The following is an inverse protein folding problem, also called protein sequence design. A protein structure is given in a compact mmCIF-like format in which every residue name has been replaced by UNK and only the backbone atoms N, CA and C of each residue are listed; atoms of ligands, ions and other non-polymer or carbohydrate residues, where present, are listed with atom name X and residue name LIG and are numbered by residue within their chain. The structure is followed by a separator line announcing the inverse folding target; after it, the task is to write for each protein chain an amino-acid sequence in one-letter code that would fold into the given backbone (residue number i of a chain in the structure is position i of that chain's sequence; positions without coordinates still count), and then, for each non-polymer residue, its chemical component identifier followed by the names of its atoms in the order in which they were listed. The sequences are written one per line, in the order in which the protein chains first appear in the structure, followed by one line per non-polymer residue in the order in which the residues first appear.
data_IF_180466290361
#
_entry.id   IF_180466290361
#
_cell.length_a   1.000
_cell.length_b   1.000
_cell.length_c   1.000
_cell.angle_alpha   90.00
_cell.angle_beta   90.00
_cell.angle_gamma   90.00
#
_symmetry.space_group_name_H-M   'P 1'
#
loop_
_entity.id
_entity.type
_entity.pdbx_description
1 polymer ?
#
# COMPACT_ATOMS: atom_id res chain seq x y z
N UNK A 1 22.89 -1.10 18.08
CA UNK A 1 21.07 -1.81 17.79
C UNK A 1 20.83 -1.59 16.22
N UNK A 2 21.25 -1.39 15.53
CA UNK A 2 20.80 -0.88 14.13
C UNK A 2 20.94 -2.46 13.17
N UNK A 3 21.25 -3.43 13.58
CA UNK A 3 21.23 -4.65 12.93
C UNK A 3 19.88 -5.62 13.05
N UNK A 4 19.32 -5.03 13.99
CA UNK A 4 17.99 -6.13 13.88
C UNK A 4 16.92 -5.95 12.73
N UNK A 5 16.69 -5.11 12.30
CA UNK A 5 15.83 -4.69 11.24
C UNK A 5 16.76 -5.59 10.12
N UNK A 6 17.89 -5.15 9.40
CA UNK A 6 18.28 -5.90 8.59
C UNK A 6 18.34 -7.36 8.20
N UNK A 7 18.24 -7.84 9.71
CA UNK A 7 18.67 -9.12 9.81
C UNK A 7 17.96 -10.09 9.72
N UNK A 8 16.46 -9.19 10.51
CA UNK A 8 15.25 -9.65 10.27
C UNK A 8 14.52 -9.74 8.88
N UNK A 9 14.81 -8.66 8.07
CA UNK A 9 14.86 -9.18 6.88
C UNK A 9 15.55 -9.74 6.05
N UNK A 10 16.52 -9.84 6.11
CA UNK A 10 17.46 -11.29 5.90
C UNK A 10 17.51 -12.27 6.18
N UNK A 11 17.25 -12.91 7.25
CA UNK A 11 16.40 -14.09 7.85
C UNK A 11 14.87 -14.54 7.22
N UNK A 12 13.80 -13.33 6.98
CA UNK A 12 13.06 -13.61 6.44
C UNK A 12 12.70 -13.96 5.01
N UNK A 13 14.19 -13.08 4.24
CA UNK A 13 14.16 -13.47 2.85
C UNK A 13 15.08 -14.55 2.54
N UNK A 14 15.60 -15.41 3.93
CA UNK A 14 16.61 -16.51 3.39
C UNK A 14 15.73 -18.08 4.00
N UNK A 15 14.57 -17.67 4.29
CA UNK A 15 13.56 -18.63 4.51
C UNK A 15 12.57 -19.01 3.20
N UNK A 16 12.50 -17.84 2.33
CA UNK A 16 11.69 -17.82 1.35
C UNK A 16 12.49 -18.75 0.29
N UNK A 17 13.74 -18.81 0.36
CA UNK A 17 14.42 -20.00 -0.34
C UNK A 17 13.75 -21.40 -1.47
N UNK A 18 13.47 -21.53 -2.58
CA UNK A 18 12.64 -22.67 -3.35
C UNK A 18 13.55 -23.77 -3.09
N UNK A 19 12.95 -24.91 -3.00
CA UNK A 19 13.60 -26.27 -3.51
C UNK A 19 13.60 -26.91 -4.73
N UNK A 20 14.09 -26.13 -5.41
CA UNK A 20 14.25 -27.07 -6.95
C UNK A 20 15.46 -27.19 -7.67
N UNK A 21 15.47 -28.41 -7.96
CA UNK A 21 16.75 -29.26 -8.90
C UNK A 21 16.91 -29.12 -10.08
N UNK A 22 16.47 -28.65 -10.83
CA UNK A 22 16.66 -29.44 -12.49
C UNK A 22 16.51 -27.49 -13.07
N UNK A 23 16.74 -27.51 -14.24
CA UNK A 23 17.28 -26.29 -15.48
C UNK A 23 15.81 -25.53 -14.64
N UNK A 24 14.62 -25.74 -15.34
CA UNK A 24 13.58 -24.77 -15.01
C UNK A 24 13.42 -24.65 -13.54
N UNK A 25 13.56 -25.37 -12.26
CA UNK A 25 13.84 -24.55 -11.47
C UNK A 25 14.70 -23.92 -11.07
N UNK A 26 15.84 -23.97 -11.65
CA UNK A 26 17.02 -23.04 -11.30
C UNK A 26 16.94 -21.01 -12.19
N UNK A 27 16.23 -21.93 -13.69
CA UNK A 27 15.67 -20.49 -13.92
C UNK A 27 14.73 -19.98 -13.00
N UNK A 28 13.63 -20.33 -12.50
CA UNK A 28 12.32 -19.99 -11.80
C UNK A 28 12.71 -19.16 -10.73
N UNK A 29 13.56 -19.88 -9.74
CA UNK A 29 14.88 -19.44 -8.71
C UNK A 29 15.30 -18.09 -9.03
N UNK A 30 15.99 -17.72 -10.05
CA UNK A 30 16.75 -16.61 -10.49
C UNK A 30 15.63 -15.67 -10.25
N UNK A 31 14.35 -15.82 -10.94
CA UNK A 31 13.41 -14.72 -10.96
C UNK A 31 12.76 -14.39 -9.85
N UNK A 32 12.96 -15.19 -9.00
CA UNK A 32 11.96 -15.03 -7.60
C UNK A 32 13.14 -14.46 -6.60
N UNK A 33 14.36 -14.55 -6.78
CA UNK A 33 15.49 -13.71 -6.30
C UNK A 33 15.55 -12.29 -6.49
N UNK A 34 15.68 -12.31 -8.29
CA UNK A 34 15.89 -11.18 -8.48
C UNK A 34 14.42 -10.28 -8.13
N UNK A 35 13.31 -10.69 -7.93
CA UNK A 35 12.06 -10.14 -7.66
C UNK A 35 12.02 -9.62 -5.88
N UNK A 36 12.49 -10.62 -5.21
CA UNK A 36 12.62 -10.58 -3.88
C UNK A 36 13.70 -9.29 -3.94
N UNK A 37 14.57 -9.19 -4.30
CA UNK A 37 15.82 -8.04 -4.36
C UNK A 37 15.21 -6.82 -4.32
N UNK A 38 14.26 -7.24 -5.70
CA UNK A 38 13.45 -5.51 -6.22
C UNK A 38 12.83 -4.88 -5.28
N UNK A 39 11.71 -5.89 -4.65
CA UNK A 39 10.79 -5.62 -3.31
C UNK A 39 11.51 -5.22 -2.21
N UNK A 40 12.73 -5.61 -1.71
CA UNK A 40 13.48 -5.39 -0.59
C UNK A 40 13.88 -4.26 -0.43
N UNK A 41 14.47 -3.63 -2.30
CA UNK A 41 15.20 -2.33 -2.42
C UNK A 41 14.20 -1.16 -2.29
N UNK A 42 13.15 -1.51 -3.03
CA UNK A 42 11.55 -1.01 -2.97
C UNK A 42 11.53 -0.74 -1.25
N UNK A 43 11.30 -1.55 -0.52
CA UNK A 43 11.03 -1.14 0.88
C UNK A 43 12.11 -0.55 1.76
N UNK A 44 13.23 -1.15 1.58
CA UNK A 44 14.30 0.36 2.44
C UNK A 44 14.44 2.11 2.01
N UNK A 45 14.25 1.92 0.23
CA UNK A 45 13.74 3.06 -0.63
C UNK A 45 12.56 4.35 0.30
N UNK A 46 11.33 3.26 0.14
CA UNK A 46 10.17 3.85 1.06
C UNK A 46 10.83 4.42 2.61
N UNK A 47 11.12 3.26 3.56
CA UNK A 47 11.74 3.58 4.70
C UNK A 47 12.63 4.75 4.83
N UNK A 48 13.51 4.80 4.14
CA UNK A 48 14.59 5.86 3.91
C UNK A 48 14.10 7.21 3.50
N UNK A 49 12.90 7.55 2.72
CA UNK A 49 11.75 8.76 2.32
C UNK A 49 11.44 9.31 3.31
N UNK A 50 11.10 8.04 4.43
CA UNK A 50 10.23 8.44 5.51
C UNK A 50 11.40 9.49 6.49
N UNK A 51 12.37 8.76 6.45
CA UNK A 51 13.74 9.01 7.56
C UNK A 51 13.74 8.25 8.57
N UNK A 52 13.05 7.04 8.41
CA UNK A 52 13.19 5.95 9.62
C UNK A 52 14.11 5.46 9.65
N UNK A 53 15.01 5.02 10.59
CA UNK A 53 15.55 4.31 11.17
C UNK A 53 15.32 2.91 11.38
N UNK A 54 16.49 1.86 10.84
CA UNK A 54 15.66 0.06 11.23
C UNK A 54 15.40 -0.52 12.39
N UNK A 55 16.31 0.75 13.62
CA UNK A 55 15.40 0.21 14.57
C UNK A 55 13.76 0.52 15.03
N UNK A 56 13.23 1.90 14.73
CA UNK A 56 12.31 2.20 14.71
C UNK A 56 11.02 1.31 14.26
N UNK A 57 11.49 0.45 13.44
CA UNK A 57 10.51 -0.38 12.70
C UNK A 57 10.80 -2.02 13.19
N UNK A 58 11.51 -2.24 14.02
CA UNK A 58 12.07 -2.84 14.69
C UNK A 58 11.15 -4.19 15.69
N UNK A 59 9.88 -4.14 15.17
CA UNK A 59 8.86 -4.91 15.93
C UNK A 59 8.15 -5.88 15.80
N UNK A 60 7.88 -6.70 16.77
CA UNK A 60 7.11 -7.83 16.55
C UNK A 60 5.79 -7.88 14.79
N UNK A 61 5.27 -6.50 15.25
CA UNK A 61 4.05 -6.21 14.48
C UNK A 61 5.09 -5.69 12.92
N UNK A 62 5.82 -5.52 13.20
CA UNK A 62 6.65 -5.66 11.58
C UNK A 62 7.09 -6.52 11.35
N UNK A 63 7.20 -7.65 11.44
CA UNK A 63 7.57 -9.32 11.21
C UNK A 63 6.57 -9.48 10.13
N UNK A 64 5.24 -9.43 10.61
CA UNK A 64 3.61 -9.38 10.41
C UNK A 64 3.58 -8.85 8.71
N UNK A 65 4.13 -7.30 8.81
CA UNK A 65 4.02 -6.62 7.67
C UNK A 65 4.78 -6.80 6.71
N UNK A 66 6.26 -7.47 7.36
CA UNK A 66 7.02 -7.41 6.10
C UNK A 66 7.17 -8.79 5.39
N UNK A 67 6.74 -9.83 6.19
CA UNK A 67 6.40 -11.04 5.82
C UNK A 67 4.84 -11.05 4.78
N UNK A 68 3.99 -10.21 4.96
CA UNK A 68 3.13 -9.62 3.73
C UNK A 68 3.48 -9.15 2.65
N UNK A 69 4.09 -8.23 2.66
CA UNK A 69 4.69 -7.39 1.70
C UNK A 69 5.91 -8.50 0.85
N UNK A 70 6.93 -9.33 1.47
CA UNK A 70 7.11 -10.43 0.68
C UNK A 70 6.29 -11.46 -0.53
N UNK A 71 5.85 -11.15 0.69
CA UNK A 71 4.36 -12.29 0.09
C UNK A 71 4.03 -11.78 -1.51
N UNK A 72 3.51 -10.55 -1.32
CA UNK A 72 2.80 -9.97 -2.82
C UNK A 72 3.74 -9.97 -3.38
N UNK A 73 4.94 -9.84 -3.09
CA UNK A 73 5.91 -9.33 -4.38
C UNK A 73 6.38 -10.82 -4.87
N UNK A 74 6.25 -11.95 -4.24
CA UNK A 74 5.93 -13.67 -4.62
C UNK A 74 4.88 -13.82 -5.52
N UNK A 75 3.66 -13.23 -5.25
CA UNK A 75 2.72 -13.55 -5.81
C UNK A 75 1.90 -13.02 -6.81
N UNK A 76 3.09 -12.11 -7.32
CA UNK A 76 3.11 -11.26 -8.37
C UNK A 76 2.74 -9.26 -8.31
N UNK A 77 2.66 -9.04 -7.13
CA UNK A 77 2.07 -7.66 -7.21
C UNK A 77 3.04 -6.87 -8.02
N UNK A 78 2.44 -6.04 -8.54
CA UNK A 78 3.30 -5.21 -9.74
C UNK A 78 4.03 -3.84 -8.74
N UNK A 79 5.03 -3.53 -9.43
CA UNK A 79 6.08 -2.75 -8.88
C UNK A 79 6.05 -1.63 -8.13
N UNK A 80 4.51 -0.71 -8.57
CA UNK A 80 3.87 -0.02 -7.73
C UNK A 80 3.21 -0.40 -7.05
N UNK A 81 2.36 -1.40 -6.57
CA UNK A 81 1.50 -2.12 -5.53
C UNK A 81 2.53 -2.01 -4.66
N UNK A 82 4.06 -2.89 -5.10
CA UNK A 82 5.31 -2.67 -3.85
C UNK A 82 5.37 -1.66 -3.22
N UNK A 83 5.59 -0.48 -3.79
CA UNK A 83 5.99 0.71 -3.22
C UNK A 83 4.64 1.40 -2.41
N UNK A 84 3.73 1.45 -2.83
CA UNK A 84 2.22 1.83 -2.36
C UNK A 84 2.50 0.86 -0.90
N UNK A 85 2.67 -0.28 -0.87
CA UNK A 85 2.32 -1.37 0.35
C UNK A 85 3.66 -0.76 1.73
N UNK A 86 5.10 -0.60 0.92
CA UNK A 86 6.46 0.19 1.60
C UNK A 86 6.15 1.45 2.25
N UNK A 87 5.52 2.22 1.24
CA UNK A 87 4.40 3.27 1.84
C UNK A 87 3.86 3.53 2.91
N UNK A 88 2.76 2.51 2.76
CA UNK A 88 1.98 2.58 3.73
C UNK A 88 2.93 1.99 5.49
N UNK A 89 3.28 1.16 5.31
CA UNK A 89 4.50 0.51 6.21
C UNK A 89 4.92 1.69 6.95
N UNK A 90 6.09 2.39 6.14
CA UNK A 90 6.71 3.81 6.04
C UNK A 90 5.72 4.88 6.95
N UNK A 91 4.52 5.37 6.51
CA UNK A 91 3.78 5.75 7.45
C UNK A 91 3.26 5.74 8.58
N UNK A 92 3.09 4.14 8.72
CA UNK A 92 2.59 3.72 10.07
C UNK A 92 3.78 3.71 11.38
N UNK A 93 5.20 3.39 10.62
CA UNK A 93 6.25 3.57 11.52
C UNK A 93 6.73 4.69 11.95
N UNK A 94 6.16 5.69 10.41
CA UNK A 94 6.94 7.77 11.45
C UNK A 94 5.96 8.11 12.43
N UNK A 95 4.30 7.87 12.34
CA UNK A 95 3.13 7.92 13.07
C UNK A 95 3.67 7.23 14.17
N UNK A 96 4.57 6.31 14.48
CA UNK A 96 4.61 5.34 15.86
C UNK A 96 3.01 4.46 16.23
N UNK A 97 2.79 4.38 14.94
CA UNK A 97 1.22 3.50 15.20
C UNK A 97 1.23 2.15 14.37
N UNK A 98 2.33 1.72 14.42
CA UNK A 98 2.24 0.48 13.90
C UNK A 98 1.25 -1.01 14.16
N UNK A 99 0.76 -1.02 13.06
CA UNK A 99 -0.44 -2.10 13.48
C UNK A 99 -0.81 -3.34 12.55
N UNK A 100 0.19 -4.29 12.67
CA UNK A 100 -0.29 -4.98 11.35
C UNK A 100 -1.56 -5.69 11.42
N UNK A 101 -2.31 -5.88 11.94
CA UNK A 101 -4.22 -6.06 11.26
C UNK A 101 -4.39 -5.04 10.06
N UNK A 102 -4.18 -3.98 10.96
CA UNK A 102 -4.32 -2.79 9.60
C UNK A 102 -4.11 -2.86 8.03
N UNK A 103 -2.73 -3.19 8.58
CA UNK A 103 -1.79 -3.02 7.29
C UNK A 103 -2.31 -4.38 6.27
N UNK A 104 -2.33 -5.49 6.86
CA UNK A 104 -2.94 -6.93 6.38
C UNK A 104 -4.57 -6.70 5.85
N UNK A 105 -5.04 -5.68 6.42
CA UNK A 105 -6.58 -5.73 6.23
C UNK A 105 -6.13 -4.81 4.74
N UNK A 106 -5.62 -3.86 4.51
CA UNK A 106 -5.31 -3.08 3.10
C UNK A 106 -4.55 -3.58 2.70
N UNK A 107 -3.39 -4.38 2.44
CA UNK A 107 -2.49 -5.48 1.92
C UNK A 107 -3.21 -5.54 0.73
N UNK A 108 -3.91 -6.69 0.87
CA UNK A 108 -4.75 -7.35 -0.11
C UNK A 108 -5.28 -6.48 -1.17
N UNK A 109 -6.30 -5.50 -0.42
CA UNK A 109 -6.61 -4.78 -1.23
C UNK A 109 -5.74 -3.75 -2.48
N UNK A 110 -4.96 -3.22 -1.54
CA UNK A 110 -3.67 -2.27 -2.52
C UNK A 110 -2.64 -3.59 -3.35
N UNK A 111 -2.43 -4.39 -2.99
CA UNK A 111 -1.59 -5.25 -4.31
C UNK A 111 -2.84 -5.49 -5.29
N UNK A 112 -3.98 -5.89 -5.39
CA UNK A 112 -4.94 -6.36 -6.24
C UNK A 112 -4.45 -4.97 -7.24
N UNK A 113 -4.42 -3.73 -6.93
CA UNK A 113 -5.17 -2.46 -7.44
C UNK A 113 -4.70 -2.75 -8.81
N UNK A 114 -5.42 -2.14 -9.88
CA UNK A 114 -4.46 -2.07 -11.27
C UNK A 114 -3.92 -0.84 -11.20
N UNK A 115 -2.76 -0.69 -12.35
CA UNK A 115 -2.07 0.84 -12.76
C UNK A 115 -3.44 1.54 -12.94
N UNK A 116 -4.13 1.93 -13.52
CA UNK A 116 -5.15 2.61 -13.65
C UNK A 116 -5.86 3.31 -12.19
N UNK A 117 -5.98 2.08 -11.71
CA UNK A 117 -6.69 2.61 -10.51
C UNK A 117 -5.91 3.25 -9.34
N UNK A 118 -4.75 2.92 -9.41
CA UNK A 118 -3.75 3.96 -8.32
C UNK A 118 -3.73 5.10 -8.54
N UNK A 119 -3.85 5.36 -9.85
CA UNK A 119 -3.28 6.72 -10.64
C UNK A 119 -4.54 7.66 -10.36
N UNK A 120 -5.96 6.76 -10.49
CA UNK A 120 -7.10 8.04 -9.94
C UNK A 120 -6.84 7.81 -9.03
N UNK A 121 -6.75 6.82 -7.49
CA UNK A 121 -6.66 6.91 -6.17
C UNK A 121 -5.77 8.15 -6.17
N UNK A 122 -4.58 8.45 -6.40
CA UNK A 122 -3.49 9.34 -5.78
C UNK A 122 -3.89 10.24 -6.81
N UNK A 123 -4.73 10.80 -7.79
CA UNK A 123 -5.49 11.90 -8.45
C UNK A 123 -6.70 12.27 -7.46
N UNK A 124 -7.20 11.94 -6.64
CA UNK A 124 -8.55 11.95 -5.95
C UNK A 124 -7.69 12.10 -4.33
N UNK A 125 -6.94 11.75 -4.15
CA UNK A 125 -6.30 11.99 -2.84
C UNK A 125 -5.50 13.45 -2.33
N UNK A 126 -4.36 13.60 -3.57
CA UNK A 126 -4.46 14.69 -4.15
C UNK A 126 -5.19 15.83 -4.36
N UNK A 127 -6.12 15.72 -4.96
CA UNK A 127 -7.14 16.90 -4.85
C UNK A 127 -7.62 17.21 -3.82
N UNK A 128 -8.37 16.11 -2.96
CA UNK A 128 -9.29 16.12 -1.37
C UNK A 128 -7.82 16.79 -0.28
N UNK A 129 -6.99 16.60 -0.63
CA UNK A 129 -5.71 16.97 0.18
C UNK A 129 -5.72 19.13 -0.12
N UNK A 130 -6.23 19.40 -1.19
CA UNK A 130 -6.27 21.01 -1.61
C UNK A 130 -7.35 21.42 -1.20
N UNK A 131 -8.26 20.40 -0.84
CA UNK A 131 -9.75 20.89 -0.53
C UNK A 131 -9.98 20.98 0.55
N UNK A 132 -9.74 21.05 2.32
CA UNK A 132 -10.00 20.23 3.26
C UNK A 132 -11.09 20.68 3.35
N UNK A 133 -12.07 19.56 4.04
CA UNK A 133 -13.93 19.65 3.72
C UNK A 133 -13.77 20.24 5.66
N UNK A 134 -15.26 20.73 5.96
CA UNK A 134 -15.71 20.84 6.97
C UNK A 134 -16.31 19.45 7.27
N UNK A 135 -16.76 18.99 8.33
CA UNK A 135 -17.49 17.58 8.05
C UNK A 135 -18.90 17.65 7.79
N UNK A 136 -19.23 18.74 7.52
CA UNK A 136 -20.67 18.92 7.09
C UNK A 136 -20.91 19.02 5.53
N UNK A 137 -19.62 18.66 4.87
CA UNK A 137 -19.50 19.32 3.24
C UNK A 137 -19.10 18.03 2.88
N UNK A 138 -18.57 17.23 3.43
CA UNK A 138 -17.96 15.72 2.86
C UNK A 138 -18.42 14.82 1.28
N UNK A 139 -19.95 15.62 0.54
CA UNK A 139 -20.49 15.36 -0.25
C UNK A 139 -19.84 16.41 -1.64
N UNK A 140 -19.56 17.50 -1.16
CA UNK A 140 -19.12 18.44 -1.81
C UNK A 140 -17.86 18.46 -2.21
N UNK A 141 -17.11 17.96 -1.44
CA UNK A 141 -15.82 17.83 -1.73
C UNK A 141 -15.14 16.61 -2.38
N UNK A 142 -15.97 15.76 -2.28
CA UNK A 142 -15.84 14.26 -3.14
C UNK A 142 -16.39 14.32 -4.59
N UNK A 143 -17.35 15.61 -4.78
CA UNK A 143 -17.70 15.39 -6.17
C UNK A 143 -16.21 16.58 -7.00
N UNK A 144 -16.11 17.99 -5.93
CA UNK A 144 -15.54 18.96 -6.28
C UNK A 144 -14.21 17.58 -6.85
N UNK A 145 -13.18 16.73 -5.76
CA UNK A 145 -12.26 16.05 -6.14
C UNK A 145 -12.13 15.20 -7.25
N UNK A 146 -13.77 14.77 -7.49
CA UNK A 146 -13.95 14.02 -8.70
C UNK A 146 -13.53 14.40 -9.45
N UNK A 147 -14.53 15.75 -9.90
CA UNK A 147 -14.60 16.51 -11.20
C UNK A 147 -13.26 16.94 -11.50
N UNK A 148 -12.32 17.43 -10.83
CA UNK A 148 -10.80 17.87 -10.41
C UNK A 148 -9.86 16.77 -11.28
N UNK A 149 -9.75 15.54 -10.85
CA UNK A 149 -9.21 14.65 -11.04
C UNK A 149 -9.62 13.69 -12.57
N UNK A 150 -11.10 14.08 -12.88
CA UNK A 150 -11.28 14.16 -14.10
C UNK A 150 -10.87 14.85 -15.59
N UNK A 151 -10.58 16.07 -15.18
CA UNK A 151 -10.10 16.86 -15.67
C UNK A 151 -8.49 17.21 -16.08
N UNK A 152 -7.80 16.49 -14.51
CA UNK A 152 -6.25 15.75 -15.14
C UNK A 152 -6.30 14.80 -15.81
N UNK A 153 -7.12 13.68 -15.95
CA UNK A 153 -6.65 12.48 -16.20
C UNK A 153 -7.44 12.86 -17.32
N UNK A 154 -8.36 12.85 -18.27
CA UNK A 154 -8.83 12.84 -19.10
C UNK A 154 -8.19 13.78 -20.03
N UNK A 155 -7.81 14.05 -21.39
CA UNK A 155 -7.54 12.82 -22.05
C UNK A 155 -6.01 12.33 -21.90
N UNK A 156 -5.27 12.87 -20.85
CA UNK A 156 -3.97 12.48 -20.59
C UNK A 156 -3.86 11.19 -20.13
N UNK A 157 -4.83 10.39 -18.87
CA UNK A 157 -4.02 9.03 -18.96
C UNK A 157 -5.28 8.10 -18.94
N UNK A 158 -6.37 8.62 -19.50
CA UNK A 158 -7.73 8.13 -19.93
C UNK A 158 -8.31 8.20 -20.93
N UNK A 159 -8.39 7.54 -21.89
CA UNK A 159 -9.10 7.66 -23.14
C UNK A 159 -10.46 8.98 -23.27
N UNK A 160 -11.29 8.90 -22.06
CA UNK A 160 -12.68 9.41 -22.29
C UNK A 160 -12.97 9.39 -20.96
N UNK A 161 -14.33 9.82 -20.90
CA UNK A 161 -14.96 9.69 -20.05
C UNK A 161 -15.94 8.73 -19.04
N UNK A 162 -15.58 7.45 -20.06
CA UNK A 162 -16.14 6.40 -19.91
C UNK A 162 -14.73 5.53 -19.30
N UNK A 163 -14.14 5.33 -19.97
CA UNK A 163 -12.75 4.76 -19.05
C UNK A 163 -12.71 5.37 -17.91
N UNK A 164 -12.49 6.63 -17.63
CA UNK A 164 -12.90 6.76 -16.43
C UNK A 164 -13.74 6.57 -15.46
N UNK A 165 -14.93 6.48 -15.82
CA UNK A 165 -15.89 6.05 -15.09
C UNK A 165 -15.99 4.88 -14.59
N UNK A 166 -15.43 3.96 -15.74
CA UNK A 166 -15.48 2.45 -15.40
C UNK A 166 -14.00 2.25 -14.54
N UNK A 167 -13.01 2.72 -14.60
CA UNK A 167 -12.06 2.45 -13.25
C UNK A 167 -12.54 2.82 -11.87
N UNK A 168 -13.58 3.86 -12.06
CA UNK A 168 -14.02 4.64 -11.03
C UNK A 168 -14.76 3.83 -10.11
N UNK A 169 -15.66 3.04 -10.71
CA UNK A 169 -16.38 2.07 -10.58
C UNK A 169 -16.06 0.87 -10.09
N UNK A 170 -14.51 0.35 -10.92
CA UNK A 170 -14.23 -0.53 -10.37
C UNK A 170 -13.56 -0.14 -8.78
N UNK A 171 -12.68 0.98 -8.54
CA UNK A 171 -12.43 1.06 -7.15
C UNK A 171 -13.42 0.97 -6.02
N UNK A 172 -14.51 1.22 -6.53
CA UNK A 172 -16.19 1.13 -5.55
C UNK A 172 -16.42 -0.24 -5.28
N UNK A 173 -15.88 -1.21 -5.89
CA UNK A 173 -15.99 -2.56 -6.00
C UNK A 173 -15.17 -3.09 -4.95
N UNK A 174 -13.71 -2.57 -4.97
CA UNK A 174 -12.73 -3.41 -4.31
C UNK A 174 -12.52 -2.58 -3.02
N UNK A 175 -13.58 -1.16 -2.72
CA UNK A 175 -12.72 -0.45 -1.38
C UNK A 175 -13.64 -1.22 -0.13
N UNK A 176 -13.75 -1.05 0.70
CA UNK A 176 -14.85 -1.03 1.94
C UNK A 176 -16.07 -0.41 1.24
N UNK A 177 -17.24 -1.06 1.35
CA UNK A 177 -18.52 -0.23 0.91
C UNK A 177 -18.90 0.50 1.57
N UNK A 178 -18.51 1.73 1.31
CA UNK A 178 -18.90 2.91 2.46
C UNK A 178 -20.64 3.17 2.36
N UNK A 179 -21.25 1.79 2.19
CA UNK A 179 -22.78 2.21 1.94
C UNK A 179 -23.01 1.18 3.25
N UNK A 180 -23.16 1.30 4.12
CA UNK A 180 -24.09 0.48 5.40
C UNK A 180 -23.62 -0.39 6.45
N UNK A 181 -22.18 0.38 7.11
CA UNK A 181 -22.09 0.13 8.37
C UNK A 181 -22.16 1.63 9.66
N UNK A 182 -23.38 1.35 10.13
CA UNK A 182 -23.61 2.41 11.15
C UNK A 182 -22.67 2.92 11.95
N UNK A 183 -22.89 4.43 12.24
CA UNK A 183 -22.06 5.41 12.79
C UNK A 183 -22.33 4.88 14.00
N UNK A 184 -21.83 3.87 14.61
CA UNK A 184 -21.48 2.96 16.17
C UNK A 184 -19.89 3.30 16.13
N UNK A 185 -19.24 3.89 16.65
CA UNK A 185 -18.24 4.09 17.67
C UNK A 185 -16.66 3.90 17.13
N UNK A 186 -16.51 4.52 16.17
CA UNK A 186 -14.81 5.92 15.94
C UNK A 186 -14.78 6.62 17.23
N UNK A 187 -15.57 6.36 18.54
CA UNK A 187 -14.67 6.83 19.84
C UNK A 187 -14.12 6.76 20.14
N UNK A 188 -12.86 7.31 19.65
CA UNK A 188 -11.60 7.23 20.48
C UNK A 188 -11.42 7.76 21.99
N UNK A 189 -11.96 6.98 22.94
CA UNK A 189 -11.59 7.21 23.98
C UNK A 189 -10.04 7.70 24.57
N UNK A 190 -9.99 8.59 24.81
CA UNK A 190 -8.72 9.32 25.22
C UNK A 190 -8.43 8.48 26.87
N UNK A 191 -7.89 7.72 27.44
CA UNK A 191 -7.83 7.41 28.74
C UNK A 191 -6.72 8.34 29.17
N UNK A 192 -7.08 9.18 29.36
CA UNK A 192 -6.02 9.78 30.71
C UNK A 192 -5.61 9.10 31.64
N UNK A 193 -5.09 8.23 31.92
CA UNK A 193 -4.11 7.98 33.19
C UNK A 193 -2.52 8.78 33.23
#
# INVERSE_FOLDING_TARGET
MSESLSALIGDVFSVASWPGGNLAGLALKKLFDARLRTSRDILFAELATGAITPGEAATDESVAIVYRFLRSAQEGAARLNLRLLAAVFAGQVRERAIAADDFLYYADMLASLRRDEIILLGALLRTSATHPSRPEDDFSVKMTANHAARHQLVPNVFSDNEHFNAVANSLQRTGPSVGGADRHELRWRGRSI
#
